data_IF_006959339828
#
_entry.id   IF_006959339828
#
_cell.length_a   1.000
_cell.length_b   1.000
_cell.length_c   1.000
_cell.angle_alpha   90.00
_cell.angle_beta   90.00
_cell.angle_gamma   90.00
#
_symmetry.space_group_name_H-M   'P 1'
#
loop_
_entity.id
_entity.type
_entity.pdbx_description
1 polymer ?
#
# COMPACT_ATOMS: atom_id res chain seq x y z
N UNK A 1 -2.27 -13.23 18.88
CA UNK A 1 -4.02 -13.04 18.07
C UNK A 1 -3.04 -12.33 16.81
N UNK A 2 -3.40 -12.75 15.73
CA UNK A 2 -3.26 -11.66 14.83
C UNK A 2 -3.85 -10.33 14.43
N UNK A 3 -3.04 -9.32 13.76
CA UNK A 3 -3.34 -8.33 13.65
C UNK A 3 -4.15 -8.30 12.23
N UNK A 4 -5.32 -7.54 12.70
CA UNK A 4 -6.23 -7.57 10.85
C UNK A 4 -5.71 -6.05 10.23
N UNK A 5 -5.41 -6.63 9.06
CA UNK A 5 -5.26 -5.39 8.11
C UNK A 5 -6.41 -4.21 7.62
N UNK A 6 -6.32 -3.99 7.55
CA UNK A 6 -7.57 -2.79 7.11
C UNK A 6 -7.70 -3.14 5.64
N UNK A 7 -9.21 -2.97 5.05
CA UNK A 7 -9.53 -3.26 3.58
C UNK A 7 -8.56 -2.95 2.42
N UNK A 8 -7.82 -1.72 2.60
CA UNK A 8 -7.25 -1.38 1.73
C UNK A 8 -5.60 -1.50 1.44
N UNK A 9 -5.52 -1.93 3.10
CA UNK A 9 -3.74 -2.43 2.86
C UNK A 9 -4.01 -3.81 2.33
N UNK A 10 -5.11 -4.99 2.64
CA UNK A 10 -5.02 -6.04 1.51
C UNK A 10 -4.83 -5.95 0.24
N UNK A 11 -6.05 -4.87 -0.06
CA UNK A 11 -6.08 -4.79 -1.73
C UNK A 11 -4.81 -4.11 -2.40
N UNK A 12 -3.58 -3.09 -1.70
CA UNK A 12 -2.86 -3.29 -2.32
C UNK A 12 -2.06 -4.65 -2.60
N UNK A 13 -1.75 -5.19 -1.41
CA UNK A 13 -0.94 -6.51 -1.33
C UNK A 13 -1.31 -7.33 -2.03
N UNK A 14 -2.53 -7.32 -2.54
CA UNK A 14 -3.68 -8.58 -3.89
C UNK A 14 -3.16 -7.48 -4.80
N UNK A 15 -2.88 -6.44 -4.86
CA UNK A 15 -2.85 -5.57 -6.16
C UNK A 15 -1.30 -6.05 -7.25
N UNK A 16 -0.75 -5.80 -5.72
CA UNK A 16 1.09 -6.09 -6.10
C UNK A 16 1.03 -7.40 -6.61
N UNK A 17 0.62 -8.97 -5.86
CA UNK A 17 0.59 -10.17 -6.49
C UNK A 17 0.07 -9.99 -7.65
N UNK A 18 -1.18 -9.83 -8.50
CA UNK A 18 -1.60 -9.89 -8.92
C UNK A 18 -0.97 -9.23 -10.70
N UNK A 19 -0.28 -8.22 -10.15
CA UNK A 19 0.68 -7.51 -11.10
C UNK A 19 1.93 -7.71 -11.07
N UNK A 20 2.34 -9.15 -10.15
CA UNK A 20 3.68 -9.34 -10.21
C UNK A 20 4.56 -8.30 -9.75
N UNK A 21 4.41 -7.27 -8.93
CA UNK A 21 5.28 -6.35 -8.49
C UNK A 21 5.68 -6.46 -7.18
N UNK A 22 6.62 -5.96 -6.84
CA UNK A 22 7.31 -6.14 -5.88
C UNK A 22 7.51 -4.44 -4.72
N UNK A 23 7.39 -4.83 -3.91
CA UNK A 23 7.06 -3.47 -2.92
C UNK A 23 8.27 -2.38 -3.46
N UNK A 24 9.52 -2.91 -3.91
CA UNK A 24 10.41 -2.29 -4.17
C UNK A 24 10.45 -1.21 -5.74
N UNK A 25 9.45 -2.00 -6.40
CA UNK A 25 8.58 -1.58 -7.55
C UNK A 25 7.63 -0.20 -7.29
N UNK A 26 7.17 -0.91 -6.26
CA UNK A 26 6.21 0.44 -5.72
C UNK A 26 6.70 1.28 -5.51
N UNK A 27 7.80 1.02 -4.75
CA UNK A 27 8.59 2.79 -4.11
C UNK A 27 8.53 3.66 -5.15
N UNK A 28 9.35 3.13 -6.34
CA UNK A 28 9.73 3.78 -7.44
C UNK A 28 8.61 4.45 -8.69
N UNK A 29 7.46 3.62 -8.36
CA UNK A 29 6.06 4.40 -8.42
C UNK A 29 6.20 5.57 -7.86
N UNK A 30 5.65 5.48 -6.74
CA UNK A 30 5.27 6.68 -5.91
C UNK A 30 6.36 7.41 -5.40
N UNK A 31 7.51 7.13 -5.89
CA UNK A 31 8.83 8.18 -5.51
C UNK A 31 8.94 7.95 -3.48
N UNK A 32 8.85 7.25 -3.16
CA UNK A 32 9.06 7.79 -1.34
C UNK A 32 9.42 6.44 -0.83
N UNK A 33 10.29 6.26 0.11
CA UNK A 33 11.45 5.37 0.28
C UNK A 33 10.71 3.96 0.88
N UNK A 34 11.51 2.96 1.16
CA UNK A 34 11.00 1.26 0.74
C UNK A 34 10.06 1.60 2.26
N UNK A 35 10.59 2.19 3.27
CA UNK A 35 10.35 1.76 4.60
C UNK A 35 8.94 2.46 4.67
N UNK A 36 9.22 3.34 4.41
CA UNK A 36 7.47 4.52 4.26
C UNK A 36 6.59 3.66 3.73
N UNK A 37 6.97 3.09 2.83
CA UNK A 37 5.71 2.37 2.16
C UNK A 37 5.64 1.01 2.67
N UNK A 38 6.35 0.42 3.08
CA UNK A 38 6.15 -1.08 3.75
C UNK A 38 5.56 -0.76 4.96
N UNK A 39 5.77 0.54 5.68
CA UNK A 39 5.07 0.76 6.79
C UNK A 39 3.74 0.86 7.12
N UNK A 40 3.88 1.55 5.68
CA UNK A 40 1.90 1.84 5.51
C UNK A 40 1.09 1.21 4.50
N UNK A 41 1.35 -0.08 3.80
CA UNK A 41 0.85 -0.88 3.44
C UNK A 41 0.46 -1.97 4.67
N UNK A 42 1.46 -1.82 5.38
CA UNK A 42 1.14 -2.41 6.95
C UNK A 42 0.05 -2.22 8.15
N UNK A 43 -0.26 -1.07 7.80
CA UNK A 43 -1.15 -0.74 8.73
C UNK A 43 -0.13 -0.32 9.60
N UNK A 44 0.75 0.49 9.75
CA UNK A 44 1.61 0.42 10.77
C UNK A 44 1.74 2.09 11.28
N UNK A 45 1.19 2.49 10.24
CA UNK A 45 1.64 3.96 10.09
C UNK A 45 0.46 4.59 9.34
N UNK A 46 -0.02 5.81 9.82
CA UNK A 46 -1.17 6.39 9.03
C UNK A 46 -0.44 7.24 8.05
N UNK A 47 -0.88 6.99 6.81
CA UNK A 47 -0.35 8.06 5.72
C UNK A 47 -1.31 8.55 4.53
N UNK A 48 -2.04 9.02 4.74
CA UNK A 48 -2.87 9.49 3.71
C UNK A 48 -2.46 9.79 2.45
N UNK A 49 -1.50 10.43 2.46
CA UNK A 49 -1.25 11.02 1.40
C UNK A 49 -0.31 10.20 0.27
N UNK A 50 0.47 9.38 1.16
CA UNK A 50 1.06 8.44 0.37
C UNK A 50 0.27 7.31 0.15
N UNK A 51 -1.08 7.20 1.01
CA UNK A 51 -2.43 5.87 0.40
C UNK A 51 -2.69 6.46 -0.97
N UNK A 52 -3.08 7.75 -0.97
CA UNK A 52 -3.59 8.17 -2.12
C UNK A 52 -2.83 8.02 -2.83
N UNK A 53 -1.02 8.11 -3.10
CA UNK A 53 -0.32 7.89 -4.39
C UNK A 53 -0.30 6.28 -5.06
N UNK A 54 -0.45 5.73 -3.68
CA UNK A 54 -0.43 4.32 -3.72
C UNK A 54 -1.66 3.97 -5.02
N UNK A 55 -2.71 4.28 -4.49
CA UNK A 55 -4.04 3.94 -4.96
C UNK A 55 -4.41 4.26 -6.13
N UNK A 56 -3.58 5.40 -6.46
CA UNK A 56 -3.53 6.17 -7.83
C UNK A 56 -2.77 4.95 -8.67
N UNK A 57 -1.60 4.71 -8.35
CA UNK A 57 -0.65 4.10 -9.30
C UNK A 57 -0.75 2.78 -9.56
N UNK A 58 -1.79 1.81 -8.76
CA UNK A 58 -2.47 0.81 -8.63
C UNK A 58 -4.00 0.98 -8.89
N UNK A 59 -4.35 1.62 -9.46
CA UNK A 59 -5.48 1.71 -9.47
C UNK A 59 -6.82 1.26 -8.52
N UNK A 60 -6.24 1.36 -7.59
CA UNK A 60 -7.37 1.04 -6.45
C UNK A 60 -8.56 2.07 -6.24
N UNK A 61 -9.52 1.13 -5.76
CA UNK A 61 -10.85 2.03 -5.64
C UNK A 61 -11.29 1.58 -4.34
N UNK A 62 -10.50 0.65 -3.58
CA UNK A 62 -10.84 0.74 -1.92
C UNK A 62 -10.53 1.82 -0.90
N UNK A 63 -11.34 2.16 -0.26
CA UNK A 63 -11.35 3.43 0.58
C UNK A 63 -10.12 3.33 1.41
N UNK A 64 -9.05 4.17 2.14
CA UNK A 64 -8.18 3.82 2.41
C UNK A 64 -8.33 4.30 3.78
N UNK A 65 -8.36 3.42 4.97
CA UNK A 65 -8.48 3.22 6.35
C UNK A 65 -7.80 2.34 7.01
N UNK A 66 -7.33 2.87 8.37
CA UNK A 66 -6.49 1.98 9.30
C UNK A 66 -7.13 1.30 10.14
#
# INVERSE_FOLDING_TARGET
MKRKLSPWCKEVKRTLIDRDMSVTELCGEVGMCRNYVTTTINGRMYAPALAEKISKALDIDTEYTI
#
